data_IF_472043392238
#
_entry.id   IF_472043392238
#
_cell.length_a   1.000
_cell.length_b   1.000
_cell.length_c   1.000
_cell.angle_alpha   90.00
_cell.angle_beta   90.00
_cell.angle_gamma   90.00
#
_symmetry.space_group_name_H-M   'P 1'
#
loop_
_entity.id
_entity.type
_entity.pdbx_description
1 polymer ?
#
# COMPACT_ATOMS: atom_id res chain seq x y z
N UNK A 1 12.95 -5.60 8.39
CA UNK A 1 11.61 -5.34 9.29
C UNK A 1 10.45 -5.99 8.66
N UNK A 2 9.38 -5.66 9.78
CA UNK A 2 8.43 -6.91 9.46
C UNK A 2 7.24 -5.22 9.23
N UNK A 3 6.31 -5.88 8.89
CA UNK A 3 4.86 -5.07 8.35
C UNK A 3 3.82 -5.98 8.07
N UNK A 4 3.06 -5.92 8.26
CA UNK A 4 1.42 -6.31 8.19
C UNK A 4 0.84 -5.81 6.67
N UNK A 5 0.70 -6.24 5.83
CA UNK A 5 0.50 -6.47 4.63
C UNK A 5 -0.88 -6.93 4.20
N UNK A 6 -2.42 -6.14 4.43
CA UNK A 6 -3.31 -6.51 3.95
C UNK A 6 -3.46 -8.18 4.81
N UNK A 7 -3.14 -8.63 5.71
CA UNK A 7 -3.64 -8.98 7.01
C UNK A 7 -2.37 -9.97 7.17
N UNK A 8 -1.52 -9.91 6.54
CA UNK A 8 -0.26 -10.91 6.62
C UNK A 8 0.90 -10.16 6.73
N UNK A 9 1.83 -11.04 7.72
CA UNK A 9 2.90 -10.52 7.80
C UNK A 9 3.73 -10.62 6.68
N UNK A 10 4.75 -9.64 6.21
CA UNK A 10 5.59 -9.39 5.30
C UNK A 10 7.06 -8.73 5.95
N UNK A 11 7.93 -9.62 5.81
CA UNK A 11 9.67 -8.92 5.82
C UNK A 11 9.50 -7.66 4.25
N UNK A 12 10.22 -6.56 5.09
CA UNK A 12 10.84 -5.62 3.76
C UNK A 12 12.22 -5.15 4.47
N UNK A 13 12.57 -4.64 3.52
CA UNK A 13 13.68 -4.07 3.83
C UNK A 13 13.28 -2.37 5.00
N UNK A 14 14.23 -2.39 5.31
CA UNK A 14 14.54 -0.78 6.21
C UNK A 14 14.09 0.38 5.50
N UNK A 15 13.58 0.96 5.92
CA UNK A 15 13.49 2.58 5.19
C UNK A 15 12.52 3.17 3.62
N UNK A 16 11.81 1.20 3.50
CA UNK A 16 11.10 1.36 2.34
C UNK A 16 10.31 2.69 2.25
N UNK A 17 9.96 3.06 1.18
CA UNK A 17 8.84 3.95 0.75
C UNK A 17 7.34 3.38 0.67
N UNK A 18 6.33 3.67 0.87
CA UNK A 18 5.09 3.26 0.12
C UNK A 18 5.36 2.77 -1.48
N UNK A 19 5.81 3.61 -2.13
CA UNK A 19 6.03 3.64 -3.70
C UNK A 19 7.02 2.42 -3.99
N UNK A 20 8.00 2.48 -3.25
CA UNK A 20 9.28 0.92 -3.11
C UNK A 20 8.50 -0.27 -2.84
N UNK A 21 7.33 -0.07 -2.11
CA UNK A 21 6.87 -1.43 -1.59
C UNK A 21 5.71 -2.06 -2.90
N UNK A 22 5.14 -0.82 -3.28
CA UNK A 22 4.24 -1.00 -4.50
C UNK A 22 5.03 -1.92 -6.09
N UNK A 23 6.10 -1.03 -5.61
CA UNK A 23 7.08 -1.79 -7.02
C UNK A 23 7.74 -2.80 -6.76
N UNK A 24 7.26 -3.59 -5.62
CA UNK A 24 8.06 -4.62 -5.26
C UNK A 24 7.08 -5.45 -5.52
N UNK A 25 5.77 -5.14 -5.56
CA UNK A 25 4.01 -5.85 -5.18
C UNK A 25 4.46 -5.68 -7.18
N UNK A 26 4.72 -5.70 -8.37
CA UNK A 26 4.50 -4.85 -9.26
C UNK A 26 2.40 -4.34 -9.40
N UNK A 27 2.58 -3.32 -8.25
CA UNK A 27 1.54 -2.84 -8.45
C UNK A 27 1.51 -1.39 -9.56
N UNK A 28 0.85 -1.28 -9.50
CA UNK A 28 0.64 0.32 -10.35
C UNK A 28 0.34 1.27 -9.59
N UNK A 29 0.78 2.42 -9.09
CA UNK A 29 0.32 3.00 -7.93
C UNK A 29 -0.92 4.15 -7.96
N UNK A 30 -0.89 4.26 -9.20
CA UNK A 30 -2.77 5.06 -9.63
C UNK A 30 -3.72 4.07 -9.39
N UNK A 31 -3.42 3.27 -9.38
CA UNK A 31 -4.99 1.97 -9.09
C UNK A 31 -5.27 1.27 -7.91
N UNK A 32 -4.24 2.01 -6.82
CA UNK A 32 -4.42 1.45 -5.80
C UNK A 32 -4.63 2.56 -4.84
N UNK A 33 -5.29 2.21 -3.42
CA UNK A 33 -5.37 3.27 -1.90
C UNK A 33 -4.53 2.41 -1.32
N UNK A 34 -3.78 3.51 -0.08
CA UNK A 34 -3.00 2.77 0.42
C UNK A 34 -3.33 3.42 1.76
N UNK A 35 -3.68 2.26 2.90
CA UNK A 35 -3.71 3.02 3.97
C UNK A 35 -2.67 2.32 5.20
N UNK A 36 -1.91 3.32 6.46
CA UNK A 36 -0.87 2.89 6.67
C UNK A 36 -1.56 3.40 8.33
N UNK A 37 -1.83 2.14 8.47
CA UNK A 37 -2.25 2.53 10.34
C UNK A 37 -3.47 3.32 10.31
N UNK A 38 -4.23 2.05 9.15
CA UNK A 38 -5.86 3.22 9.31
C UNK A 38 -5.36 4.69 8.91
N UNK A 39 -4.76 5.09 7.98
CA UNK A 39 -4.72 6.46 7.64
C UNK A 39 -4.50 6.39 6.27
N UNK A 40 -5.41 7.19 5.27
CA UNK A 40 -4.89 7.19 3.83
C UNK A 40 -3.38 8.21 3.33
N UNK A 41 -2.22 7.14 2.27
CA UNK A 41 -1.30 8.10 1.97
C UNK A 41 -2.04 8.08 0.60
N UNK A 42 -1.38 10.01 0.63
CA UNK A 42 -1.98 10.32 -0.61
C UNK A 42 -0.55 9.76 -2.04
N UNK A 43 -1.74 9.58 -3.05
CA UNK A 43 -0.67 9.34 -4.01
C UNK A 43 0.74 10.13 -3.77
N UNK A 44 0.42 11.84 -4.18
CA UNK A 44 2.32 12.34 -3.83
C UNK A 44 3.08 12.21 -2.85
N UNK A 45 2.33 11.54 -1.84
CA UNK A 45 3.28 11.22 -0.49
C UNK A 45 3.54 9.85 -0.95
N UNK A 46 3.26 8.88 -1.74
CA UNK A 46 3.64 7.57 -1.60
C UNK A 46 5.56 7.58 -1.71
N UNK A 47 6.13 8.04 -2.37
CA UNK A 47 7.23 8.55 -2.91
C UNK A 47 8.46 8.89 -1.04
N UNK A 48 7.15 8.91 -0.46
CA UNK A 48 8.45 9.94 0.69
C UNK A 48 7.47 8.87 2.28
N UNK A 49 7.01 8.29 1.85
CA UNK A 49 5.88 7.60 3.23
C UNK A 49 6.34 6.85 3.30
N UNK A 50 7.87 6.79 4.21
CA UNK A 50 8.56 5.58 4.92
C UNK A 50 7.40 5.22 5.72
N UNK A 51 7.96 3.33 5.45
CA UNK A 51 7.24 3.00 6.45
C UNK A 51 8.04 2.39 7.71
N UNK A 52 7.41 1.49 8.52
CA UNK A 52 8.57 1.56 10.07
C UNK A 52 7.50 0.24 10.13
N UNK A 53 8.89 -0.51 11.00
CA UNK A 53 8.55 -1.81 11.81
C UNK A 53 7.20 -1.93 12.40
N UNK A 54 6.25 -2.84 12.05
CA UNK A 54 5.27 -3.07 13.20
C UNK A 54 4.20 -2.42 12.22
N UNK A 55 4.60 -1.12 11.32
CA UNK A 55 3.30 -0.91 10.93
C UNK A 55 2.08 -1.65 10.00
N UNK A 56 0.79 -1.39 10.30
CA UNK A 56 -0.05 -2.05 9.55
C UNK A 56 -0.20 -1.50 8.31
N UNK A 57 0.09 -2.09 7.16
CA UNK A 57 -0.81 -1.44 5.82
C UNK A 57 -1.47 -2.31 4.57
N UNK A 58 -2.71 -1.33 4.25
CA UNK A 58 -3.38 -1.86 3.19
C UNK A 58 -3.57 -1.67 2.50
N UNK A 59 -3.53 -2.38 1.09
CA UNK A 59 -3.29 -2.03 -0.85
C UNK A 59 -4.80 -2.27 -0.58
N UNK A 60 -5.52 -1.59 -1.37
CA UNK A 60 -6.61 -1.64 -1.92
C UNK A 60 -6.81 -1.46 -3.58
N UNK A 61 -6.93 -2.40 -4.68
CA UNK A 61 -6.82 -2.03 -5.30
C UNK A 61 -7.93 -1.53 -5.54
N UNK A 62 -8.58 -0.41 -6.76
CA UNK A 62 -9.93 0.09 -7.23
C UNK A 62 -10.18 -1.07 -8.39
N UNK A 63 -10.71 -1.90 -7.93
CA UNK A 63 -10.91 -2.45 -9.13
C UNK A 63 -12.16 -1.91 -9.98
N UNK A 64 -11.89 -2.01 -11.42
CA UNK A 64 -12.53 -1.49 -12.41
C UNK A 64 -13.60 -2.41 -11.71
N UNK A 65 -14.39 -2.08 -12.47
CA UNK A 65 -15.57 -3.13 -12.68
C UNK A 65 -16.13 -3.38 -11.66
N UNK A 66 -15.21 -3.83 -10.95
CA UNK A 66 -15.92 -4.20 -9.72
C UNK A 66 -16.89 -3.29 -9.76
N UNK A 67 -16.68 -2.49 -9.59
CA UNK A 67 -17.40 -1.75 -8.64
C UNK A 67 -18.39 -1.59 -9.59
N UNK A 68 -18.59 -1.43 -10.11
CA UNK A 68 -19.29 -1.63 -10.76
C UNK A 68 -20.40 -1.13 -11.04
N UNK A 69 -20.19 -1.24 -10.66
CA UNK A 69 -20.90 -1.40 -11.43
C UNK A 69 -21.91 -1.02 -10.79
N UNK A 70 -22.38 -1.14 -11.59
CA UNK A 70 -23.02 -0.88 -10.89
C UNK A 70 -23.58 -1.11 -11.80
N UNK A 71 -24.21 -1.14 -12.05
CA UNK A 71 -24.67 -0.68 -12.55
C UNK A 71 -25.16 -1.10 -12.71
#
# INVERSE_FOLDING_TARGET
>A
MQIRLNGKERDVRDDITVADLLAEMNIHPERVAVLVNQEIVKKPSYASAILQDGDTVEVLTAMAGGMGRIR
#
